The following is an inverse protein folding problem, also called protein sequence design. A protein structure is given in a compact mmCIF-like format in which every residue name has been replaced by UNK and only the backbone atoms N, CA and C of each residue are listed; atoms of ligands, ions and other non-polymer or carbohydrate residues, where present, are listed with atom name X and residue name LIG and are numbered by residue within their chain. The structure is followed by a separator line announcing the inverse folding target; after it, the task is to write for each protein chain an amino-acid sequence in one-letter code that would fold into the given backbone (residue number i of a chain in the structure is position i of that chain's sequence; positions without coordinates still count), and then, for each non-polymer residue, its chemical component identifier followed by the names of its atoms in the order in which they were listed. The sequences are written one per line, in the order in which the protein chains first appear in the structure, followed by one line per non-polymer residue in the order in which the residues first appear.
data_IF_978106898111
#
_entry.id   IF_978106898111
#
_cell.length_a   1.000
_cell.length_b   1.000
_cell.length_c   1.000
_cell.angle_alpha   90.00
_cell.angle_beta   90.00
_cell.angle_gamma   90.00
#
_symmetry.space_group_name_H-M   'P 1'
#
loop_
_entity.id
_entity.type
_entity.pdbx_description
1 polymer ?
#
# COMPACT_ATOMS: atom_id res chain seq x y z
N UNK A 1 53.65 23.63 -25.45
CA UNK A 1 52.97 22.60 -24.17
C UNK A 1 51.65 22.56 -23.64
N UNK A 2 51.11 23.24 -22.72
CA UNK A 2 49.98 23.45 -21.95
C UNK A 2 48.96 23.09 -23.07
N UNK A 3 48.33 23.56 -24.17
CA UNK A 3 47.35 23.23 -25.05
C UNK A 3 47.22 22.01 -25.54
N UNK A 4 48.55 21.18 -25.78
CA UNK A 4 48.79 20.15 -26.48
C UNK A 4 48.02 19.06 -25.37
N UNK A 5 48.59 19.02 -23.92
CA UNK A 5 48.00 18.36 -22.86
C UNK A 5 46.53 18.54 -21.88
N UNK A 6 45.98 19.69 -22.63
CA UNK A 6 44.69 19.68 -22.75
C UNK A 6 44.05 18.85 -23.26
N UNK A 7 43.93 19.54 -24.64
CA UNK A 7 44.07 18.64 -25.85
C UNK A 7 43.62 17.24 -25.26
N UNK A 8 44.87 16.66 -24.92
CA UNK A 8 45.34 15.13 -24.53
C UNK A 8 44.51 14.62 -23.94
N UNK A 9 43.93 15.87 -22.68
CA UNK A 9 43.06 14.78 -21.78
C UNK A 9 41.61 14.78 -22.06
N UNK A 10 41.38 15.80 -22.81
CA UNK A 10 40.27 16.43 -23.49
C UNK A 10 39.36 14.70 -24.49
N UNK A 11 40.93 14.12 -25.33
CA UNK A 11 40.21 13.33 -26.07
C UNK A 11 40.65 11.78 -25.59
N UNK A 12 41.82 11.84 -24.50
CA UNK A 12 41.55 10.23 -24.13
C UNK A 12 41.18 9.88 -22.98
N UNK A 13 40.48 11.14 -21.54
CA UNK A 13 39.92 10.91 -20.78
C UNK A 13 38.31 11.36 -20.70
N UNK A 14 37.95 12.47 -21.41
CA UNK A 14 36.77 12.52 -20.91
C UNK A 14 35.71 12.10 -22.16
N UNK A 15 36.44 12.65 -23.31
CA UNK A 15 35.42 12.07 -24.54
C UNK A 15 35.10 10.61 -24.59
N UNK A 16 36.06 9.20 -24.05
CA UNK A 16 35.58 8.18 -24.32
C UNK A 16 34.92 8.01 -23.19
N UNK A 17 35.15 8.79 -21.72
CA UNK A 17 34.16 8.52 -20.69
C UNK A 17 32.80 9.33 -20.67
N UNK A 18 32.29 10.26 -21.49
CA UNK A 18 31.41 10.86 -22.02
C UNK A 18 30.47 10.08 -22.88
N UNK A 19 31.18 9.03 -23.62
CA UNK A 19 30.71 8.26 -24.72
C UNK A 19 29.83 6.73 -24.08
N UNK A 20 31.05 6.36 -22.86
CA UNK A 20 30.57 5.11 -22.01
C UNK A 20 29.30 5.86 -21.30
N UNK A 21 29.28 6.78 -21.01
CA UNK A 21 28.23 7.73 -19.67
C UNK A 21 27.04 7.65 -20.40
N UNK A 22 27.02 8.17 -21.41
CA UNK A 22 26.12 8.06 -22.58
C UNK A 22 25.26 6.80 -22.83
N UNK A 23 26.11 6.14 -22.94
CA UNK A 23 25.80 4.60 -23.43
C UNK A 23 25.10 4.12 -22.26
N UNK A 24 25.69 4.23 -21.09
CA UNK A 24 25.00 3.79 -19.07
C UNK A 24 23.50 4.66 -19.38
N UNK A 25 23.56 5.69 -19.48
CA UNK A 25 22.58 6.48 -19.63
C UNK A 25 21.11 6.40 -20.29
N UNK A 26 21.61 5.46 -21.58
CA UNK A 26 20.61 5.11 -22.84
C UNK A 26 19.93 3.51 -21.81
N UNK A 27 20.85 2.96 -21.42
CA UNK A 27 20.20 2.28 -20.85
C UNK A 27 19.67 2.29 -19.60
N UNK A 28 20.21 3.02 -18.62
CA UNK A 28 19.14 3.66 -17.59
C UNK A 28 18.22 3.85 -17.69
N UNK A 29 17.46 4.92 -19.05
CA UNK A 29 16.36 5.52 -19.31
C UNK A 29 15.43 4.35 -19.92
N UNK A 30 16.01 3.16 -20.61
CA UNK A 30 15.05 2.15 -21.26
C UNK A 30 14.26 1.42 -20.27
N UNK A 31 15.39 0.94 -18.97
CA UNK A 31 14.69 0.76 -17.83
C UNK A 31 13.76 1.15 -17.02
N UNK A 32 14.14 2.54 -16.93
CA UNK A 32 13.21 3.29 -16.42
C UNK A 32 11.68 3.78 -17.30
N UNK A 33 11.77 3.10 -18.49
CA UNK A 33 10.65 3.39 -19.15
C UNK A 33 9.74 2.25 -19.04
N UNK A 34 10.57 0.83 -19.41
CA UNK A 34 10.01 -0.38 -18.93
C UNK A 34 9.03 -0.27 -17.72
N UNK A 35 9.89 0.18 -16.77
CA UNK A 35 9.16 0.06 -15.42
C UNK A 35 7.92 0.89 -15.58
N UNK A 36 7.92 2.05 -15.65
CA UNK A 36 6.94 3.14 -16.10
C UNK A 36 5.84 2.50 -16.97
N UNK A 37 5.87 1.97 -18.26
CA UNK A 37 4.46 1.23 -19.09
C UNK A 37 4.39 0.03 -18.80
N UNK A 38 4.47 -0.62 -17.33
CA UNK A 38 3.80 -1.75 -17.06
C UNK A 38 2.79 -1.39 -16.38
N UNK A 39 1.79 -2.42 -16.89
CA UNK A 39 0.27 -2.91 -16.61
C UNK A 39 -0.04 -2.30 -15.06
N UNK A 40 -1.36 -1.14 -15.12
CA UNK A 40 -1.19 -0.49 -13.81
C UNK A 40 -2.69 -1.70 -13.51
N UNK A 41 -2.89 -1.98 -12.20
CA UNK A 41 -3.89 -2.81 -11.58
C UNK A 41 -5.22 -2.05 -11.74
N UNK A 42 -5.73 -2.78 -12.60
CA UNK A 42 -7.26 -1.67 -13.52
C UNK A 42 -8.04 -1.33 -12.00
N UNK A 43 -8.19 0.53 -12.41
CA UNK A 43 -9.43 0.91 -11.81
C UNK A 43 -10.57 0.56 -12.23
N UNK A 44 -11.38 -0.76 -12.54
CA UNK A 44 -12.42 -1.46 -12.43
C UNK A 44 -13.02 -0.80 -11.46
N UNK A 45 -13.87 0.05 -10.74
CA UNK A 45 -15.10 0.03 -9.72
C UNK A 45 -14.89 0.81 -8.81
N UNK A 46 -14.83 2.17 -8.99
CA UNK A 46 -14.98 2.99 -7.46
C UNK A 46 -13.19 3.06 -6.41
N UNK A 47 -12.49 4.03 -6.44
CA UNK A 47 -11.74 3.71 -5.39
C UNK A 47 -12.43 3.40 -3.86
N UNK A 48 -12.02 2.24 -3.16
CA UNK A 48 -11.94 2.42 -1.69
C UNK A 48 -11.85 3.76 -1.41
N UNK A 49 -12.78 4.14 -0.57
CA UNK A 49 -12.17 5.23 -0.08
C UNK A 49 -10.78 5.41 0.80
N UNK A 50 -9.67 5.35 0.32
CA UNK A 50 -8.28 5.48 0.83
C UNK A 50 -7.87 7.05 1.21
N UNK A 51 -8.06 7.21 2.59
CA UNK A 51 -7.74 7.98 2.72
C UNK A 51 -7.09 9.58 2.65
N UNK A 52 -8.24 10.11 2.23
CA UNK A 52 -8.41 11.39 1.72
C UNK A 52 -7.91 12.61 2.56
N UNK A 53 -8.19 12.03 3.98
CA UNK A 53 -7.51 13.18 5.06
C UNK A 53 -6.21 13.55 5.15
N UNK A 54 -4.98 12.99 4.44
CA UNK A 54 -3.54 13.33 5.07
C UNK A 54 -2.53 14.50 4.28
N UNK A 55 -3.86 14.61 3.33
CA UNK A 55 -2.90 15.53 2.00
C UNK A 55 -4.33 16.71 1.73
N UNK A 56 -4.52 17.32 2.86
CA UNK A 56 -5.37 18.84 2.55
C UNK A 56 -4.48 19.77 2.84
N UNK A 57 -3.57 20.13 2.42
CA UNK A 57 -3.05 21.58 2.48
C UNK A 57 -3.78 22.31 1.75
N UNK A 58 -4.50 23.38 2.57
CA UNK A 58 -5.32 24.70 1.94
C UNK A 58 -4.06 25.44 1.25
N UNK A 59 -4.33 25.56 0.00
CA UNK A 59 -3.73 26.85 -0.56
C UNK A 59 -5.18 27.14 -1.18
N UNK A 60 -5.52 28.60 -0.90
CA UNK A 60 -6.05 29.49 -1.10
C UNK A 60 -5.58 30.69 -2.48
N UNK A 61 -6.58 30.36 -3.93
CA UNK A 61 -6.04 31.05 -4.76
C UNK A 61 -7.30 31.31 -5.42
N UNK A 62 -7.51 32.62 -5.68
CA UNK A 62 -9.19 33.42 -6.04
C UNK A 62 -8.84 33.94 -7.81
N UNK A 63 -9.74 33.66 -8.16
CA UNK A 63 -10.09 34.53 -9.42
C UNK A 63 -9.22 34.40 -10.83
N UNK A 64 -10.93 34.15 -11.57
CA UNK A 64 -10.64 34.26 -13.22
C UNK A 64 -11.27 33.88 -14.59
N UNK A 65 -12.21 33.57 -14.91
CA UNK A 65 -13.05 33.69 -16.23
C UNK A 65 -13.09 32.44 -16.69
N UNK A 66 -13.88 31.71 -16.90
CA UNK A 66 -14.85 31.79 -17.33
C UNK A 66 -14.26 29.70 -18.41
N UNK A 67 -15.25 28.92 -17.56
CA UNK A 67 -15.82 28.45 -18.47
C UNK A 67 -16.85 27.18 -17.58
N UNK A 68 -18.70 27.65 -18.04
CA UNK A 68 -19.26 26.97 -17.50
C UNK A 68 -19.23 25.24 -17.53
N UNK A 69 -18.54 24.42 -17.43
CA UNK A 69 -18.55 22.96 -17.26
C UNK A 69 -19.44 22.88 -16.03
N UNK A 70 -20.82 21.98 -16.45
CA UNK A 70 -21.75 21.62 -15.66
C UNK A 70 -20.99 20.88 -14.41
N UNK A 71 -20.43 20.85 -13.80
CA UNK A 71 -19.85 20.28 -12.44
C UNK A 71 -21.11 19.65 -11.77
N UNK A 72 -20.77 18.18 -12.47
CA UNK A 72 -21.99 17.50 -11.58
C UNK A 72 -22.17 17.58 -9.96
N UNK A 73 -23.08 17.80 -9.36
CA UNK A 73 -22.68 17.81 -7.88
C UNK A 73 -22.17 17.17 -7.11
N UNK A 74 -21.79 17.31 -6.11
CA UNK A 74 -20.92 16.89 -4.90
C UNK A 74 -21.88 15.63 -5.06
N UNK A 75 -21.25 14.28 -5.13
CA UNK A 75 -21.83 13.02 -4.90
C UNK A 75 -22.43 13.25 -3.39
N UNK A 76 -23.15 12.82 -3.06
CA UNK A 76 -23.86 12.64 -1.88
C UNK A 76 -23.08 11.76 -0.94
N UNK A 77 -23.05 12.75 0.67
CA UNK A 77 -22.37 11.67 1.63
C UNK A 77 -22.85 10.16 1.55
N UNK A 78 -21.80 9.30 1.25
CA UNK A 78 -21.86 7.75 1.65
C UNK A 78 -22.87 7.65 2.38
N UNK A 79 -23.56 7.03 2.82
CA UNK A 79 -25.20 6.96 4.02
C UNK A 79 -23.80 5.49 4.67
N UNK A 80 -23.29 5.96 5.85
CA UNK A 80 -22.61 4.99 6.51
C UNK A 80 -23.17 3.36 7.33
N UNK A 81 -24.62 3.39 6.60
CA UNK A 81 -25.02 2.37 7.04
C UNK A 81 -25.55 1.17 6.53
N UNK A 82 -24.14 0.57 5.58
CA UNK A 82 -24.28 -0.31 4.72
C UNK A 82 -22.82 -0.95 4.82
N UNK A 83 -21.88 -1.20 5.62
CA UNK A 83 -20.90 -1.25 5.97
C UNK A 83 -21.09 -2.61 5.81
N UNK A 84 -20.09 -3.99 4.78
CA UNK A 84 -19.97 -5.04 4.18
C UNK A 84 -19.72 -5.34 3.11
N UNK A 85 -19.20 -6.79 2.81
CA UNK A 85 -18.68 -7.32 1.88
C UNK A 85 -19.37 -8.49 1.17
N UNK A 86 -20.12 -8.17 0.14
CA UNK A 86 -21.01 -8.46 -1.01
C UNK A 86 -19.96 -9.31 -2.13
N UNK A 87 -20.19 -10.61 -2.05
CA UNK A 87 -19.47 -11.27 -3.49
C UNK A 87 -20.70 -12.46 -4.25
N UNK A 88 -20.83 -12.17 -5.17
CA UNK A 88 -21.34 -13.14 -6.31
C UNK A 88 -21.13 -13.81 -7.23
N UNK A 89 -20.79 -15.02 -7.32
CA UNK A 89 -20.16 -15.76 -8.48
C UNK A 89 -18.70 -15.50 -8.92
N UNK A 90 -18.51 -15.04 -7.78
CA UNK A 90 -16.52 -14.04 -8.01
C UNK A 90 -15.88 -15.29 -8.71
N UNK A 91 -15.11 -15.16 -10.00
CA UNK A 91 -13.67 -15.65 -9.93
C UNK A 91 -12.59 -14.81 -10.63
N UNK A 92 -11.80 -15.35 -9.64
CA UNK A 92 -10.20 -14.52 -9.70
C UNK A 92 -9.06 -15.55 -9.96
N UNK A 93 -8.03 -14.19 -11.03
CA UNK A 93 -7.07 -14.71 -11.54
C UNK A 93 -5.70 -13.75 -11.00
N UNK A 94 -4.66 -14.25 -10.43
CA UNK A 94 -3.48 -13.55 -10.22
C UNK A 94 -2.69 -12.99 -11.48
N UNK A 95 -3.02 -13.54 -12.71
CA UNK A 95 -2.23 -13.24 -13.71
C UNK A 95 -3.25 -13.03 -15.23
N UNK A 96 -3.76 -12.60 -16.02
CA UNK A 96 -4.47 -12.64 -17.12
C UNK A 96 -3.79 -13.75 -18.27
N UNK A 97 -2.32 -14.50 -17.68
CA UNK A 97 -1.65 -15.22 -18.68
C UNK A 97 -2.58 -16.80 -17.74
N UNK A 98 -2.91 -16.70 -16.72
CA UNK A 98 -3.08 -17.65 -16.21
C UNK A 98 -4.73 -18.04 -16.52
N UNK A 99 -4.63 -19.24 -17.36
CA UNK A 99 -5.65 -20.00 -17.82
C UNK A 99 -7.02 -20.06 -16.83
N UNK A 100 -6.59 -20.89 -15.65
CA UNK A 100 -7.01 -21.25 -14.81
C UNK A 100 -7.26 -20.33 -13.25
N UNK A 101 -8.53 -19.85 -12.90
CA UNK A 101 -8.69 -18.82 -12.35
C UNK A 101 -8.29 -19.55 -10.63
N UNK A 102 -7.85 -18.92 -9.40
CA UNK A 102 -7.46 -19.47 -8.54
C UNK A 102 -8.59 -19.45 -7.35
N UNK A 103 -9.50 -18.69 -7.34
CA UNK A 103 -10.88 -19.21 -7.16
C UNK A 103 -12.28 -19.05 -8.02
N UNK A 104 -13.50 -19.74 -7.79
CA UNK A 104 -14.30 -20.24 -8.99
C UNK A 104 -15.91 -20.16 -8.15
N UNK A 105 -16.58 -19.31 -8.64
CA UNK A 105 -17.85 -19.34 -8.44
C UNK A 105 -18.15 -18.63 -6.84
N UNK A 106 -16.92 -18.13 -6.36
CA UNK A 106 -16.99 -17.50 -4.75
C UNK A 106 -18.85 -16.86 -4.79
N UNK A 107 -19.63 -17.39 -4.07
CA UNK A 107 -20.52 -16.23 -2.91
C UNK A 107 -20.71 -16.14 -1.72
N UNK A 108 -20.37 -15.14 -0.77
CA UNK A 108 -20.44 -14.17 0.40
C UNK A 108 -20.95 -13.37 0.12
N UNK A 109 -22.06 -13.11 2.14
CA UNK A 109 -22.32 -12.07 2.00
C UNK A 109 -22.38 -11.93 3.69
N UNK A 110 -21.25 -10.83 3.81
CA UNK A 110 -21.05 -10.19 4.92
C UNK A 110 -21.84 -9.11 5.54
N UNK A 111 -22.44 -9.21 6.67
CA UNK A 111 -22.85 -7.88 6.97
C UNK A 111 -22.54 -7.33 8.52
N UNK A 112 -22.79 -5.97 8.44
CA UNK A 112 -22.07 -5.07 9.53
C UNK A 112 -22.29 -5.99 11.13
N UNK A 113 -21.29 -6.32 11.36
CA UNK A 113 -21.20 -6.83 13.22
C UNK A 113 -21.06 -8.33 13.24
N UNK A 114 -20.79 -9.00 11.91
CA UNK A 114 -20.24 -9.99 11.75
C UNK A 114 -19.29 -10.72 11.94
N UNK A 115 -19.13 -11.70 12.18
CA UNK A 115 -17.49 -12.08 12.54
C UNK A 115 -17.40 -13.66 11.45
N UNK A 116 -16.51 -13.60 11.19
CA UNK A 116 -16.81 -14.72 9.54
C UNK A 116 -15.35 -15.08 9.86
N UNK A 117 -15.02 -16.78 10.01
CA UNK A 117 -13.96 -17.43 10.44
C UNK A 117 -13.88 -18.36 8.61
N UNK A 118 -12.28 -18.06 8.15
CA UNK A 118 -12.48 -18.57 6.97
C UNK A 118 -11.16 -19.87 6.94
N UNK A 119 -11.58 -21.43 6.79
CA UNK A 119 -11.22 -22.19 6.98
C UNK A 119 -10.87 -22.86 5.81
N UNK A 120 -9.66 -23.71 5.49
CA UNK A 120 -9.36 -25.01 4.39
C UNK A 120 -7.51 -25.25 4.41
N UNK A 121 -7.74 -25.82 3.78
CA UNK A 121 -5.99 -26.95 3.66
C UNK A 121 -5.46 -25.72 3.06
N UNK A 122 -3.51 -25.95 3.88
CA UNK A 122 -2.72 -24.85 2.58
C UNK A 122 -3.30 -25.29 1.40
N UNK A 123 -2.84 -23.99 0.64
CA UNK A 123 -3.13 -23.70 -0.96
C UNK A 123 -4.16 -23.67 -1.50
N UNK A 124 -5.45 -23.49 -0.78
CA UNK A 124 -6.77 -23.71 -1.03
C UNK A 124 -7.45 -22.19 -1.60
N UNK A 125 -6.18 -21.23 -1.49
CA UNK A 125 -6.47 -19.64 -2.03
C UNK A 125 -7.55 -19.04 -0.92
N UNK A 126 -7.47 -18.97 0.30
CA UNK A 126 -7.75 -18.42 1.13
C UNK A 126 -6.93 -17.00 1.59
N UNK A 127 -5.41 -16.93 1.08
CA UNK A 127 -4.90 -15.78 0.73
C UNK A 127 -5.55 -14.79 -0.55
N UNK A 128 -5.81 -15.71 -1.52
CA UNK A 128 -6.28 -15.13 -2.60
C UNK A 128 -7.93 -14.29 -2.56
N UNK A 129 -8.67 -15.09 -1.37
CA UNK A 129 -9.95 -14.61 -1.00
C UNK A 129 -9.57 -13.26 -0.05
N UNK A 130 -8.59 -13.05 0.50
CA UNK A 130 -8.52 -11.87 1.20
C UNK A 130 -8.11 -10.70 0.59
N UNK A 131 -7.10 -11.45 -0.88
CA UNK A 131 -6.64 -10.54 -1.58
C UNK A 131 -7.79 -9.49 -2.60
N UNK A 132 -8.50 -10.20 -3.07
CA UNK A 132 -9.86 -10.39 -3.88
C UNK A 132 -10.75 -9.36 -3.24
N UNK A 133 -10.88 -9.38 -1.54
CA UNK A 133 -11.64 -8.25 -0.98
C UNK A 133 -10.65 -6.82 -0.98
N UNK A 134 -9.43 -7.28 -0.89
CA UNK A 134 -8.45 -5.33 -0.91
C UNK A 134 -8.96 -5.03 -2.34
N UNK A 135 -9.13 -5.45 -3.24
CA UNK A 135 -9.14 -5.34 -4.90
C UNK A 135 -7.54 -5.34 -5.84
N UNK A 136 -6.95 -6.06 -4.79
CA UNK A 136 -5.30 -6.50 -5.80
C UNK A 136 -5.57 -7.35 -6.47
N UNK A 137 -6.50 -8.32 -6.80
CA UNK A 137 -6.34 -9.64 -7.48
C UNK A 137 -7.82 -9.09 -8.64
N UNK A 138 -7.67 -9.28 -9.98
CA UNK A 138 -8.36 -9.36 -11.39
C UNK A 138 -10.03 -9.77 -11.11
N UNK A 139 -10.82 -9.19 -10.96
CA UNK A 139 -12.01 -10.08 -11.05
C UNK A 139 -12.67 -10.47 -12.30
N UNK A 140 -12.40 -11.85 -12.50
CA UNK A 140 -12.54 -12.48 -14.23
C UNK A 140 -14.35 -12.44 -14.74
N UNK A 141 -15.20 -12.69 -13.66
CA UNK A 141 -16.39 -13.05 -13.30
C UNK A 141 -17.31 -12.78 -12.16
N UNK A 142 -17.81 -12.42 -12.01
CA UNK A 142 -19.23 -12.05 -10.86
C UNK A 142 -18.87 -10.80 -10.62
N UNK A 143 -19.48 -10.62 -9.28
CA UNK A 143 -19.80 -8.88 -8.66
C UNK A 143 -18.98 -8.95 -7.63
N UNK A 144 -18.24 -8.06 -7.12
CA UNK A 144 -17.56 -8.17 -5.17
C UNK A 144 -17.92 -6.37 -5.45
N UNK A 145 -18.69 -6.42 -4.09
CA UNK A 145 -18.90 -5.02 -3.77
C UNK A 145 -18.43 -4.87 -1.91
N UNK A 146 -17.64 -4.04 -1.78
CA UNK A 146 -16.83 -3.53 -0.78
C UNK A 146 -17.16 -2.62 -0.23
N UNK A 147 -17.74 -2.34 1.22
CA UNK A 147 -18.52 -1.04 1.27
C UNK A 147 -17.74 -0.46 2.90
N UNK A 148 -16.96 0.57 2.97
CA UNK A 148 -16.11 1.20 3.84
C UNK A 148 -14.67 1.09 4.09
N UNK A 149 -14.37 1.46 5.18
CA UNK A 149 -13.19 1.54 5.00
C UNK A 149 -12.69 -0.33 5.65
N UNK A 150 -11.48 -0.26 5.06
CA UNK A 150 -11.11 -2.23 5.18
C UNK A 150 -9.60 -2.14 5.89
N UNK A 151 -9.16 -2.74 7.39
CA UNK A 151 -7.84 -2.77 7.52
C UNK A 151 -7.55 -4.14 7.13
N UNK A 152 -6.38 -3.96 7.43
CA UNK A 152 -6.25 -5.58 6.44
C UNK A 152 -4.39 -6.03 7.62
N UNK A 153 -4.12 -7.16 7.99
CA UNK A 153 -3.04 -7.46 8.71
C UNK A 153 -2.17 -8.54 8.29
N UNK A 154 -1.46 -8.35 7.34
CA UNK A 154 -0.89 -9.38 6.26
C UNK A 154 0.00 -10.42 6.63
N UNK A 155 -0.50 -11.42 6.16
CA UNK A 155 0.46 -13.08 6.94
C UNK A 155 2.39 -12.81 6.91
N UNK A 156 2.56 -11.87 6.17
CA UNK A 156 3.89 -11.70 6.49
C UNK A 156 3.92 -10.20 7.10
N UNK A 157 4.21 -10.05 8.41
CA UNK A 157 4.64 -8.75 9.20
C UNK A 157 5.29 -7.84 8.51
N UNK A 158 5.23 -6.82 8.36
CA UNK A 158 6.09 -5.40 8.02
C UNK A 158 6.01 -4.05 8.97
N UNK A 159 7.45 -4.12 9.11
CA UNK A 159 7.49 -2.50 9.77
C UNK A 159 8.52 -1.66 9.09
N UNK A 160 8.23 -0.22 9.67
CA UNK A 160 9.32 0.72 8.74
C UNK A 160 9.94 1.05 9.28
N UNK A 161 11.38 1.83 9.04
CA UNK A 161 12.21 2.72 9.40
C UNK A 161 11.35 3.51 9.97
N UNK A 162 11.25 3.40 10.95
CA UNK A 162 10.62 4.55 12.35
C UNK A 162 10.82 3.75 13.56
N UNK A 163 9.85 4.73 14.39
CA UNK A 163 9.48 4.51 15.74
C UNK A 163 8.43 3.39 16.09
N UNK A 164 8.41 2.52 17.18
CA UNK A 164 7.91 1.19 17.50
C UNK A 164 6.11 2.14 17.16
N UNK A 165 6.31 3.65 18.16
CA UNK A 165 5.03 4.34 17.95
C UNK A 165 4.66 4.66 16.74
N UNK A 166 5.31 4.82 15.63
CA UNK A 166 4.85 5.61 14.19
C UNK A 166 4.49 4.38 13.73
N UNK A 167 5.02 3.39 14.20
CA UNK A 167 4.86 2.03 13.11
C UNK A 167 3.16 1.74 13.76
N UNK A 168 2.64 1.51 14.70
CA UNK A 168 1.20 1.47 15.20
C UNK A 168 0.80 3.21 14.71
N UNK A 169 0.58 4.21 15.10
CA UNK A 169 0.10 5.46 14.57
C UNK A 169 -0.01 5.30 12.80
N UNK A 170 0.56 4.66 12.50
CA UNK A 170 0.53 4.92 10.73
C UNK A 170 -0.12 5.91 10.46
N UNK A 171 0.54 7.13 10.77
CA UNK A 171 -0.23 8.21 10.23
C UNK A 171 -1.44 9.15 10.70
N UNK A 172 -1.69 7.83 11.98
CA UNK A 172 -3.08 8.21 12.85
C UNK A 172 -2.99 9.56 13.79
N UNK A 173 -3.63 10.47 14.20
CA UNK A 173 -3.45 11.23 15.50
C UNK A 173 -3.14 10.29 16.22
N UNK A 174 -1.84 10.87 17.24
CA UNK A 174 -1.85 10.45 18.28
C UNK A 174 -2.82 10.87 19.53
N UNK A 175 -3.58 9.43 19.70
CA UNK A 175 -4.55 9.45 21.17
C UNK A 175 -4.12 8.94 22.41
N UNK A 176 -3.95 9.72 23.29
CA UNK A 176 -2.82 8.24 24.38
C UNK A 176 -4.15 7.13 24.89
N UNK A 177 -5.75 7.81 24.95
CA UNK A 177 -6.37 6.39 25.60
C UNK A 177 -6.74 5.70 25.05
N UNK A 178 -6.76 5.70 23.57
CA UNK A 178 -7.04 4.48 22.39
C UNK A 178 -5.53 4.13 22.37
N UNK A 179 -4.53 4.88 22.46
CA UNK A 179 -3.03 4.23 22.03
C UNK A 179 -2.90 2.72 23.40
N UNK A 180 -2.58 3.65 24.58
CA UNK A 180 -3.05 2.57 25.71
C UNK A 180 -3.50 1.37 25.46
N UNK A 181 -5.12 1.35 25.48
CA UNK A 181 -5.55 0.51 25.11
C UNK A 181 -5.25 -0.35 24.22
N UNK A 182 -5.16 -0.03 23.02
CA UNK A 182 -4.24 -0.87 21.96
C UNK A 182 -3.12 -1.57 22.17
N UNK A 183 -2.10 -1.19 23.05
CA UNK A 183 -1.24 -1.76 23.54
C UNK A 183 -1.48 -2.65 24.73
N UNK A 184 -2.43 -2.44 25.77
CA UNK A 184 -2.60 -3.71 26.00
C UNK A 184 -3.36 -4.47 25.24
N UNK A 185 -4.24 -4.55 24.67
CA UNK A 185 -4.84 -5.41 24.28
C UNK A 185 -4.15 -6.37 22.83
N UNK A 186 -3.56 -5.71 22.30
CA UNK A 186 -2.26 -7.08 21.43
C UNK A 186 -1.07 -7.07 22.78
N UNK A 187 -1.50 -7.00 23.94
CA UNK A 187 0.12 -7.56 24.57
C UNK A 187 1.03 -7.00 24.27
N UNK A 188 1.23 -5.83 24.10
CA UNK A 188 2.76 -5.23 23.81
C UNK A 188 3.32 -4.24 24.95
N UNK A 189 2.96 -4.58 26.23
CA UNK A 189 3.40 -3.77 27.49
C UNK A 189 4.65 -4.75 27.92
N UNK A 190 4.72 -6.14 27.36
CA UNK A 190 5.76 -6.33 27.83
C UNK A 190 6.75 -6.35 26.94
N UNK A 191 6.83 -6.65 25.52
CA UNK A 191 7.77 -5.75 24.64
C UNK A 191 8.54 -4.48 24.60
N UNK A 192 7.52 -3.70 25.05
CA UNK A 192 7.84 -1.83 25.21
C UNK A 192 8.91 -1.51 26.77
N UNK A 193 8.53 -2.75 27.72
CA UNK A 193 9.87 -3.23 28.75
C UNK A 193 11.11 -3.46 28.36
N UNK A 194 11.22 -4.64 27.15
CA UNK A 194 12.30 -5.18 26.83
C UNK A 194 13.23 -4.17 25.60
N UNK A 195 12.40 -2.89 25.08
CA UNK A 195 12.76 -1.89 24.00
C UNK A 195 13.35 -0.77 25.08
N UNK A 196 14.93 -0.68 24.77
CA UNK A 196 15.90 0.17 25.39
C UNK A 196 15.04 1.88 25.69
N UNK A 197 13.91 2.13 24.55
CA UNK A 197 13.50 3.21 24.76
C UNK A 197 11.64 3.36 24.66
N UNK A 198 11.18 1.99 25.06
CA UNK A 198 10.26 1.38 25.10
C UNK A 198 9.60 1.88 23.18
N UNK A 199 8.36 2.55 23.62
CA UNK A 199 7.46 2.98 22.21
C UNK A 199 8.21 3.90 21.21
N UNK A 200 9.20 4.50 21.79
CA UNK A 200 10.20 5.50 21.10
C UNK A 200 11.52 4.74 20.28
N UNK A 201 11.20 3.69 20.62
CA UNK A 201 12.14 2.89 19.76
C UNK A 201 12.26 2.60 18.29
N UNK A 202 13.59 3.01 18.13
CA UNK A 202 13.43 2.93 16.56
C UNK A 202 13.65 1.35 15.80
N UNK A 203 13.03 0.70 14.42
CA UNK A 203 12.88 -0.34 13.96
C UNK A 203 13.49 0.08 12.87
N UNK A 204 14.60 -1.04 12.26
CA UNK A 204 14.97 -1.58 11.13
C UNK A 204 16.34 -1.51 11.56
N UNK A 205 17.36 -1.40 10.13
CA UNK A 205 18.38 -1.86 9.75
C UNK A 205 19.48 -1.27 10.80
N UNK A 206 18.82 -0.30 10.94
CA UNK A 206 19.98 1.34 12.05
C UNK A 206 19.67 0.98 13.46
N UNK A 207 18.24 0.04 13.94
CA UNK A 207 17.45 0.10 15.20
C UNK A 207 17.81 -1.19 15.71
N UNK A 208 16.76 -1.50 16.40
CA UNK A 208 16.49 -3.06 17.01
C UNK A 208 15.69 -3.66 16.12
N UNK A 209 16.32 -5.40 16.34
CA UNK A 209 15.79 -5.87 15.23
C UNK A 209 14.74 -6.41 16.26
N UNK A 210 13.06 -6.93 15.53
CA UNK A 210 12.18 -6.92 16.02
C UNK A 210 11.96 -8.50 15.66
N UNK A 211 12.09 -9.70 16.35
CA UNK A 211 10.97 -10.70 16.35
C UNK A 211 10.42 -10.97 15.88
N UNK A 212 9.85 -12.15 14.83
CA UNK A 212 8.70 -12.22 14.05
C UNK A 212 7.15 -12.23 15.22
N UNK A 213 6.98 -12.89 15.87
CA UNK A 213 6.05 -12.59 16.89
C UNK A 213 6.05 -10.97 17.19
N UNK A 214 6.80 -10.24 17.36
CA UNK A 214 6.53 -8.86 17.82
C UNK A 214 5.81 -7.79 16.39
N UNK A 215 6.58 -8.46 15.60
CA UNK A 215 6.50 -7.54 14.44
C UNK A 215 4.67 -7.53 14.00
N UNK A 216 4.34 -9.13 14.07
CA UNK A 216 3.26 -9.51 14.09
C UNK A 216 1.95 -8.87 14.94
N UNK A 217 2.60 -8.44 16.46
CA UNK A 217 1.58 -7.83 17.24
C UNK A 217 1.57 -6.43 17.20
N UNK A 218 2.76 -5.82 16.32
CA UNK A 218 2.66 -4.16 15.98
C UNK A 218 1.96 -4.12 14.75
N UNK A 219 1.72 -4.94 13.60
CA UNK A 219 1.04 -5.07 12.46
C UNK A 219 -0.45 -4.87 13.21
N UNK A 220 -0.76 -6.13 14.15
CA UNK A 220 -1.90 -5.98 14.36
C UNK A 220 -2.56 -5.17 15.40
N UNK A 221 -1.60 -4.38 16.00
CA UNK A 221 -1.84 -2.91 16.62
C UNK A 221 -2.16 -1.79 15.56
N UNK A 222 -1.76 -1.34 14.49
CA UNK A 222 -1.72 -0.82 13.46
C UNK A 222 -3.69 -1.23 12.81
#
# INVERSE_FOLDING_TARGET
MAFFNTLRNTLTKHFPAGIAATAELVVACHRIQDFLVLDEISESDKPIEYMSSVFSEKEKEANGNGVLVSVEKPIKRVDDREKGVFIKNMSVRWNDEILEPTLKDISVCVKPGELLAVIGSVGSGKSSLLMSILNELTVTSGSMEVKGKVSYAPQESWAFISSVRDNILFGSEYNEEKYNKVVHVCALDRDFKLFPFGDKTLCGERGVSLSGGQKARITLAR
#
